data_IF_133179368346
#
_entry.id   IF_133179368346
#
_cell.length_a   1.000
_cell.length_b   1.000
_cell.length_c   1.000
_cell.angle_alpha   90.00
_cell.angle_beta   90.00
_cell.angle_gamma   90.00
#
_symmetry.space_group_name_H-M   'P 1'
#
loop_
_entity.id
_entity.type
_entity.pdbx_description
1 polymer ?
#
# COMPACT_ATOMS: atom_id res chain seq x y z
N UNK A 1 -2.28 -77.08 -36.84
CA UNK A 1 -2.93 -76.04 -35.70
C UNK A 1 -1.72 -74.69 -36.18
N UNK A 2 -2.50 -73.96 -37.04
CA UNK A 2 -1.17 -72.57 -36.89
C UNK A 2 -1.55 -71.62 -36.08
N UNK A 3 -0.69 -71.78 -34.56
CA UNK A 3 -0.73 -70.62 -33.87
C UNK A 3 -0.18 -69.47 -34.19
N UNK A 4 -1.05 -68.04 -34.70
CA UNK A 4 -0.91 -67.07 -35.13
C UNK A 4 -0.12 -66.54 -34.35
N UNK A 5 1.28 -65.53 -34.09
CA UNK A 5 1.90 -64.91 -32.87
C UNK A 5 0.94 -63.77 -32.96
N UNK A 6 0.86 -62.88 -31.31
CA UNK A 6 -0.05 -61.71 -31.65
C UNK A 6 1.03 -60.74 -31.83
N UNK A 7 0.99 -60.17 -32.74
CA UNK A 7 1.77 -58.91 -33.51
C UNK A 7 1.50 -57.34 -32.31
N UNK A 8 2.73 -57.00 -31.56
CA UNK A 8 3.08 -56.35 -31.26
C UNK A 8 3.04 -55.06 -31.91
N UNK A 9 1.93 -54.20 -31.41
CA UNK A 9 2.34 -52.50 -32.13
C UNK A 9 3.24 -51.69 -31.21
N UNK A 10 3.50 -50.85 -31.60
CA UNK A 10 4.71 -49.92 -31.22
C UNK A 10 4.05 -48.93 -30.55
N UNK A 11 3.59 -48.50 -29.09
CA UNK A 11 3.07 -47.58 -28.79
C UNK A 11 3.65 -46.02 -28.48
N UNK A 12 4.19 -45.14 -29.63
CA UNK A 12 5.56 -44.48 -29.30
C UNK A 12 4.39 -43.17 -28.57
N UNK A 13 5.05 -42.57 -27.59
CA UNK A 13 4.45 -41.51 -26.91
C UNK A 13 5.04 -39.79 -27.54
N UNK A 14 3.60 -39.09 -28.00
CA UNK A 14 4.13 -37.78 -28.55
C UNK A 14 3.71 -36.53 -27.48
N UNK A 15 5.04 -36.01 -27.33
CA UNK A 15 4.74 -34.85 -26.77
C UNK A 15 3.84 -33.69 -27.58
N UNK A 16 3.10 -33.60 -26.84
CA UNK A 16 1.94 -32.74 -27.42
C UNK A 16 2.03 -31.02 -27.14
N UNK A 17 2.13 -29.90 -27.42
CA UNK A 17 2.43 -29.20 -26.70
C UNK A 17 0.85 -28.05 -27.55
N UNK A 18 0.08 -27.33 -26.62
CA UNK A 18 -1.49 -27.21 -27.06
C UNK A 18 -0.77 -25.40 -26.78
N UNK A 19 -0.64 -24.29 -27.68
CA UNK A 19 -0.16 -23.28 -27.50
C UNK A 19 -1.34 -22.07 -28.06
N UNK A 20 -1.72 -21.71 -27.14
CA UNK A 20 -3.05 -20.69 -27.03
C UNK A 20 -2.74 -19.47 -26.84
N UNK A 21 -3.25 -18.26 -27.76
CA UNK A 21 -3.52 -16.90 -27.18
C UNK A 21 -4.26 -16.34 -26.39
N UNK A 22 -3.90 -15.91 -25.05
CA UNK A 22 -5.03 -15.24 -24.59
C UNK A 22 -4.66 -13.54 -24.62
N UNK A 23 -5.80 -12.94 -24.53
CA UNK A 23 -5.86 -11.67 -24.26
C UNK A 23 -5.54 -11.51 -22.57
N UNK A 24 -4.71 -10.40 -22.40
CA UNK A 24 -4.60 -9.63 -21.19
C UNK A 24 -5.23 -8.68 -20.62
N UNK A 25 -6.12 -8.42 -20.43
CA UNK A 25 -6.64 -7.38 -19.90
C UNK A 25 -6.34 -6.92 -19.01
N UNK A 26 -5.16 -5.27 -18.98
CA UNK A 26 -4.59 -4.51 -17.92
C UNK A 26 -6.07 -3.66 -17.44
N UNK A 27 -7.14 -3.89 -16.32
CA UNK A 27 -7.73 -2.97 -16.02
C UNK A 27 -7.10 -1.57 -15.47
N UNK A 28 -8.06 -0.67 -15.82
CA UNK A 28 -7.58 0.58 -15.80
C UNK A 28 -7.12 0.94 -14.03
N UNK A 29 -6.03 1.27 -13.68
CA UNK A 29 -5.93 1.88 -12.43
C UNK A 29 -6.94 2.75 -12.01
N UNK A 30 -7.47 2.21 -10.72
CA UNK A 30 -8.31 3.40 -9.95
C UNK A 30 -7.40 3.93 -9.32
N UNK A 31 -7.16 5.36 -9.72
CA UNK A 31 -6.92 6.39 -8.78
C UNK A 31 -6.90 6.51 -7.36
N UNK A 32 -6.22 6.32 -6.57
CA UNK A 32 -6.85 6.62 -4.88
C UNK A 32 -5.83 8.27 -4.36
N UNK A 33 -7.17 8.74 -4.47
CA UNK A 33 -6.77 10.00 -3.78
C UNK A 33 -6.89 10.29 -2.24
N UNK A 34 -5.49 10.89 -1.75
CA UNK A 34 -5.52 11.14 -0.63
C UNK A 34 -6.14 12.81 -0.49
N UNK A 35 -7.27 12.46 0.32
CA UNK A 35 -7.78 14.08 0.83
C UNK A 35 -7.27 14.68 2.09
N UNK A 36 -7.20 16.10 2.03
CA UNK A 36 -7.07 16.52 3.81
C UNK A 36 -7.76 16.37 4.53
N UNK A 37 -6.42 15.81 5.47
CA UNK A 37 -7.75 15.44 6.73
C UNK A 37 -7.58 16.35 7.97
N UNK A 38 -7.51 18.05 7.43
CA UNK A 38 -7.57 19.14 8.24
C UNK A 38 -8.58 20.28 6.87
N UNK A 39 -9.29 21.88 7.37
CA UNK A 39 -9.31 22.67 6.91
C UNK A 39 -8.08 23.52 7.43
N UNK A 40 -7.83 24.34 5.90
CA UNK A 40 -6.70 25.36 6.65
C UNK A 40 -6.34 26.22 5.10
N UNK A 41 -5.10 26.89 5.46
CA UNK A 41 -4.64 27.55 4.10
C UNK A 41 -3.03 26.80 3.59
N UNK A 42 -2.82 25.94 2.65
CA UNK A 42 -1.67 25.62 2.28
C UNK A 42 -0.70 26.82 2.80
N UNK A 43 0.38 26.65 3.47
CA UNK A 43 1.58 27.06 3.88
C UNK A 43 3.52 27.18 3.32
N UNK A 44 2.83 25.52 3.55
CA UNK A 44 4.49 25.24 2.84
C UNK A 44 3.57 23.98 2.08
N UNK A 45 4.59 23.90 0.69
CA UNK A 45 4.04 22.55 0.10
C UNK A 45 5.43 22.04 -0.74
N UNK A 46 6.11 20.82 -0.63
CA UNK A 46 7.14 19.97 -0.55
C UNK A 46 6.55 18.85 -1.61
N UNK A 47 5.51 18.59 -1.96
CA UNK A 47 4.81 17.42 -2.32
C UNK A 47 5.17 17.96 -3.50
N UNK A 48 5.81 17.00 -4.91
CA UNK A 48 5.67 17.40 -6.36
C UNK A 48 4.91 16.34 -7.16
N UNK A 49 4.76 16.14 -7.51
CA UNK A 49 4.34 15.55 -9.11
C UNK A 49 5.32 14.46 -9.42
N UNK A 50 5.35 13.04 -9.27
CA UNK A 50 6.52 11.94 -9.95
C UNK A 50 7.60 12.02 -8.40
N UNK A 51 7.55 12.61 -7.69
CA UNK A 51 8.66 12.86 -6.70
C UNK A 51 8.06 11.98 -5.67
N UNK A 52 9.01 11.08 -4.87
CA UNK A 52 8.60 10.30 -3.49
C UNK A 52 8.00 11.19 -2.24
N UNK A 53 7.21 10.45 -2.04
CA UNK A 53 6.84 11.00 -0.36
C UNK A 53 7.49 9.69 0.33
N UNK A 54 8.21 9.56 1.67
CA UNK A 54 8.52 8.47 2.25
C UNK A 54 7.70 8.83 3.84
N UNK A 55 7.06 7.51 4.33
CA UNK A 55 6.83 7.83 6.04
C UNK A 55 7.68 8.46 6.71
N UNK A 56 7.28 9.59 7.25
CA UNK A 56 8.42 10.10 8.08
C UNK A 56 8.83 11.84 7.86
N UNK A 57 8.18 11.45 6.40
CA UNK A 57 8.05 13.61 5.62
C UNK A 57 7.16 14.23 5.83
N UNK A 58 6.99 15.10 5.78
CA UNK A 58 6.21 16.19 5.40
C UNK A 58 6.16 16.63 4.50
N UNK A 59 4.97 16.96 3.32
CA UNK A 59 4.52 16.70 2.12
C UNK A 59 3.93 17.92 2.16
N UNK A 60 3.24 18.67 2.97
CA UNK A 60 2.98 19.94 3.00
C UNK A 60 2.55 20.57 4.55
N UNK A 61 2.56 21.91 4.95
CA UNK A 61 1.83 22.71 5.75
C UNK A 61 0.15 23.34 5.42
N UNK A 62 -0.29 23.11 6.82
CA UNK A 62 -1.33 23.87 6.70
C UNK A 62 -1.50 24.86 7.68
N UNK A 63 -1.57 26.20 7.65
CA UNK A 63 -1.82 26.81 8.67
C UNK A 63 -0.63 26.89 9.51
N UNK A 64 0.39 26.48 8.83
CA UNK A 64 1.69 26.82 9.75
C UNK A 64 2.29 25.52 10.33
N UNK A 65 1.33 24.79 10.58
CA UNK A 65 1.77 23.11 11.34
C UNK A 65 1.81 22.09 10.37
N UNK A 66 2.86 21.71 10.17
CA UNK A 66 2.96 20.23 9.61
C UNK A 66 2.03 18.94 9.34
N UNK A 67 2.20 19.07 8.16
CA UNK A 67 1.34 17.22 7.99
C UNK A 67 2.42 16.31 7.71
N UNK A 68 2.08 15.20 9.14
CA UNK A 68 2.85 14.07 8.50
C UNK A 68 2.16 13.13 8.02
N UNK A 69 3.31 12.80 6.53
CA UNK A 69 3.02 11.33 5.96
C UNK A 69 3.37 10.22 6.99
N UNK A 70 2.37 9.58 7.35
CA UNK A 70 3.14 7.58 8.20
C UNK A 70 2.30 6.82 7.63
N UNK A 71 3.18 5.57 6.70
CA UNK A 71 2.45 4.46 6.51
C UNK A 71 1.97 3.71 7.61
N UNK A 72 0.65 3.52 8.50
CA UNK A 72 0.35 3.30 9.45
C UNK A 72 -1.00 1.52 8.56
N UNK A 73 -0.69 1.09 9.71
CA UNK A 73 -1.20 -0.42 9.25
C UNK A 73 -2.63 0.01 9.72
N UNK A 74 -3.10 0.43 10.49
CA UNK A 74 -4.29 1.20 10.99
C UNK A 74 -4.10 2.95 10.83
N UNK A 75 -5.18 3.31 10.03
CA UNK A 75 -5.17 4.81 10.18
C UNK A 75 -5.72 5.33 11.37
N UNK A 76 -4.34 6.83 11.79
CA UNK A 76 -5.05 7.39 13.13
C UNK A 76 -6.22 8.15 13.19
N UNK A 77 -7.49 7.70 14.10
CA UNK A 77 -8.41 8.66 13.97
C UNK A 77 -8.93 8.76 15.22
N UNK A 78 -7.75 9.00 15.97
CA UNK A 78 -7.77 9.62 17.38
C UNK A 78 -6.55 10.17 18.18
N UNK A 79 -6.82 11.54 18.77
CA UNK A 79 -5.36 12.70 18.76
C UNK A 79 -4.19 11.70 20.06
N UNK A 80 -3.24 11.72 19.93
CA UNK A 80 -2.31 11.25 20.48
C UNK A 80 -2.44 12.04 21.70
N UNK A 81 -2.87 11.70 22.81
CA UNK A 81 -3.26 11.90 24.24
C UNK A 81 -2.02 10.97 25.55
N UNK A 82 -1.36 11.65 26.67
CA UNK A 82 -1.28 10.64 27.50
C UNK A 82 -2.29 9.17 27.91
N UNK A 83 -2.16 7.83 27.44
CA UNK A 83 -2.38 7.02 28.00
C UNK A 83 -3.82 6.62 26.99
N UNK A 84 -3.74 7.27 25.60
CA UNK A 84 -5.01 7.22 25.04
C UNK A 84 -4.59 5.49 24.16
N UNK A 85 -5.57 4.69 23.75
CA UNK A 85 -5.09 3.59 23.72
C UNK A 85 -5.77 2.87 22.30
N UNK A 86 -5.70 1.76 21.58
CA UNK A 86 -6.25 1.64 20.14
C UNK A 86 -5.58 1.14 19.46
N UNK A 87 -5.47 0.12 18.70
CA UNK A 87 -5.15 -0.49 17.13
C UNK A 87 -4.36 0.55 15.71
N UNK A 88 -4.59 1.80 16.27
CA UNK A 88 -4.06 2.76 15.77
C UNK A 88 -3.08 3.89 16.15
N UNK A 89 -2.77 3.46 17.50
CA UNK A 89 -1.50 4.02 18.78
C UNK A 89 -0.72 2.82 18.52
N UNK A 90 -0.88 1.41 18.57
CA UNK A 90 -0.19 0.49 18.01
C UNK A 90 0.54 0.51 16.67
N UNK A 91 -0.07 0.95 15.67
CA UNK A 91 0.16 0.94 14.34
C UNK A 91 1.44 2.28 14.17
N UNK A 92 1.07 3.65 15.47
CA UNK A 92 1.85 4.37 15.24
C UNK A 92 3.06 4.85 15.68
N UNK A 93 2.94 3.68 16.90
CA UNK A 93 4.13 3.17 17.98
C UNK A 93 5.14 2.22 17.15
N UNK A 94 4.42 1.47 16.08
CA UNK A 94 5.41 0.36 15.57
C UNK A 94 6.00 1.43 14.36
N UNK A 95 5.28 2.43 13.84
CA UNK A 95 5.94 3.25 12.12
C UNK A 95 7.07 4.04 12.94
N UNK A 96 6.89 4.68 14.45
CA UNK A 96 7.44 5.62 14.76
C UNK A 96 9.08 4.96 15.37
N UNK A 97 8.63 3.28 15.79
CA UNK A 97 9.86 2.62 15.99
C UNK A 97 10.56 2.44 15.17
N UNK A 98 9.76 2.14 13.30
CA UNK A 98 10.80 1.68 12.41
C UNK A 98 11.50 2.46 11.51
N UNK A 99 10.98 3.97 12.27
CA UNK A 99 11.65 5.41 11.32
C UNK A 99 12.57 5.46 12.33
N UNK A 100 13.18 4.64 13.72
CA UNK A 100 14.05 4.56 14.11
C UNK A 100 13.95 5.85 15.63
N UNK A 101 13.03 6.37 15.85
CA UNK A 101 12.10 6.73 16.90
C UNK A 101 12.35 5.86 18.22
N UNK A 102 12.57 6.44 19.44
CA UNK A 102 12.14 5.76 21.07
C UNK A 102 11.07 5.84 21.38
N UNK A 103 10.01 4.59 20.87
CA UNK A 103 8.76 4.20 21.22
C UNK A 103 8.19 2.88 21.53
N UNK A 104 7.73 2.39 22.62
CA UNK A 104 7.26 1.13 22.38
C UNK A 104 6.55 0.76 21.30
N UNK A 105 6.81 -0.09 20.71
CA UNK A 105 6.52 -0.44 19.17
C UNK A 105 5.69 -1.93 19.64
N UNK A 106 5.18 -2.78 20.50
CA UNK A 106 4.50 -3.52 20.98
C UNK A 106 3.62 -3.03 21.39
N UNK A 107 3.11 -1.93 22.30
CA UNK A 107 2.26 -0.73 22.76
C UNK A 107 1.17 -0.20 22.06
N UNK A 108 0.24 -0.84 22.35
CA UNK A 108 -1.12 0.38 22.19
C UNK A 108 -1.85 1.05 22.82
N UNK A 109 -0.76 2.15 23.46
CA UNK A 109 -1.17 2.94 24.44
C UNK A 109 0.25 3.92 24.18
N UNK A 110 -0.83 5.45 24.23
CA UNK A 110 0.33 6.21 24.21
C UNK A 110 1.26 6.55 25.33
N UNK A 111 2.16 6.94 25.33
CA UNK A 111 3.79 7.26 26.23
C UNK A 111 4.02 8.79 26.10
N UNK A 112 4.80 9.06 26.94
CA UNK A 112 5.28 10.52 26.96
C UNK A 112 6.32 10.18 25.88
N UNK A 113 6.90 9.31 25.74
CA UNK A 113 7.89 8.70 24.57
C UNK A 113 7.34 8.41 23.14
N UNK A 114 6.16 8.13 22.88
CA UNK A 114 5.33 8.36 22.04
C UNK A 114 4.73 9.60 21.20
N UNK A 115 4.41 10.21 22.09
CA UNK A 115 4.09 11.95 22.37
C UNK A 115 5.50 12.81 21.50
N UNK A 116 6.83 12.52 22.34
CA UNK A 116 7.76 12.74 22.15
C UNK A 116 8.32 12.33 20.75
N UNK A 117 7.92 11.54 20.23
CA UNK A 117 8.25 10.49 19.23
C UNK A 117 7.80 11.42 17.82
N UNK A 118 6.55 11.49 17.91
CA UNK A 118 5.61 11.96 17.19
C UNK A 118 6.08 13.71 17.04
N UNK A 119 6.01 14.28 18.20
CA UNK A 119 6.47 15.91 17.97
C UNK A 119 7.97 16.11 17.61
N UNK A 120 8.54 15.57 17.76
CA UNK A 120 10.03 15.22 17.29
C UNK A 120 10.04 15.14 15.31
N UNK A 121 9.24 13.77 15.63
CA UNK A 121 9.23 13.91 13.69
C UNK A 121 8.13 14.70 13.10
N UNK A 122 7.51 15.65 13.64
CA UNK A 122 6.67 16.63 12.59
C UNK A 122 7.61 18.08 12.96
N UNK A 123 8.81 18.26 13.93
CA UNK A 123 9.33 19.42 14.21
C UNK A 123 8.99 20.18 15.04
N UNK A 124 7.33 19.99 15.80
CA UNK A 124 7.03 20.72 16.18
C UNK A 124 6.89 20.33 18.29
N UNK A 125 6.43 21.62 18.79
CA UNK A 125 6.80 22.15 20.37
C UNK A 125 5.63 22.34 20.78
N UNK A 126 5.78 22.70 22.08
CA UNK A 126 4.73 23.59 22.80
C UNK A 126 4.77 24.70 23.11
N UNK A 127 5.45 25.41 22.35
CA UNK A 127 5.48 26.96 22.22
C UNK A 127 6.97 27.48 23.36
N UNK A 128 7.19 26.86 24.31
CA UNK A 128 7.80 26.68 25.65
C UNK A 128 9.47 25.70 25.34
N UNK A 129 8.99 25.05 24.08
CA UNK A 129 10.25 23.97 23.47
C UNK A 129 10.21 22.76 24.51
N UNK A 130 9.26 22.76 24.74
CA UNK A 130 8.65 20.98 25.32
C UNK A 130 7.82 20.17 24.57
N UNK A 131 7.45 18.86 24.80
CA UNK A 131 6.60 18.33 24.13
C UNK A 131 4.81 18.56 24.01
N UNK A 132 4.13 18.94 23.09
CA UNK A 132 2.71 19.13 22.97
C UNK A 132 1.88 17.86 24.13
N UNK A 133 1.32 18.35 25.06
CA UNK A 133 0.45 17.53 25.61
C UNK A 133 -0.59 16.93 25.43
N UNK A 134 -1.07 17.59 23.73
CA UNK A 134 -1.83 16.60 22.89
C UNK A 134 -1.49 16.94 21.47
N UNK A 135 -1.52 15.76 20.61
CA UNK A 135 -1.17 15.99 18.84
C UNK A 135 -2.51 15.45 18.20
N UNK A 136 -2.87 16.61 17.18
CA UNK A 136 -4.07 15.74 16.83
C UNK A 136 -3.97 15.00 15.63
N UNK A 137 -4.80 14.25 15.50
CA UNK A 137 -4.92 12.84 14.28
C UNK A 137 -5.11 13.54 13.12
N UNK A 138 -5.74 15.02 12.77
CA UNK A 138 -6.14 15.64 11.70
C UNK A 138 -4.11 16.13 11.15
N UNK A 139 -3.10 16.42 11.94
CA UNK A 139 -1.42 16.45 11.24
C UNK A 139 -0.83 15.34 10.68
N UNK A 140 -2.36 14.06 11.05
CA UNK A 140 -1.28 12.93 10.39
C UNK A 140 -2.02 12.58 8.79
N UNK A 141 -1.13 12.57 7.84
CA UNK A 141 -1.32 12.19 6.47
C UNK A 141 -1.07 10.57 6.67
N UNK A 142 -2.16 10.08 6.49
CA UNK A 142 -2.22 8.78 6.33
C UNK A 142 -1.74 7.94 4.94
N UNK A 143 -0.48 7.15 4.56
CA UNK A 143 0.08 6.63 3.19
C UNK A 143 -0.21 5.25 2.98
N UNK A 144 -0.41 5.03 1.53
CA UNK A 144 -1.00 2.98 2.26
C UNK A 144 0.48 2.08 1.88
N UNK A 145 1.84 2.89 1.71
CA UNK A 145 2.45 2.18 1.69
C UNK A 145 3.91 2.83 2.33
N UNK A 146 5.09 2.68 2.67
CA UNK A 146 6.30 3.09 3.31
C UNK A 146 6.93 4.36 2.57
N UNK A 147 6.80 4.11 0.70
CA UNK A 147 6.85 5.26 -0.05
C UNK A 147 5.41 4.75 -1.26
N UNK A 148 5.48 6.32 -1.25
CA UNK A 148 4.57 6.39 -2.60
C UNK A 148 4.68 7.66 -3.30
N UNK A 149 4.28 7.40 -4.75
CA UNK A 149 4.51 8.27 -5.68
C UNK A 149 3.67 9.25 -6.04
N UNK A 150 3.03 10.27 -5.79
CA UNK A 150 1.98 10.89 -6.68
C UNK A 150 2.36 10.82 -8.00
N UNK A 151 0.78 10.41 -8.74
CA UNK A 151 1.10 10.95 -10.35
C UNK A 151 0.39 12.26 -10.56
N UNK A 152 -0.09 13.22 -9.57
CA UNK A 152 -0.92 14.19 -9.12
C UNK A 152 -1.01 14.85 -7.90
N UNK A 153 -0.29 16.50 -7.97
CA UNK A 153 -0.39 17.31 -6.76
C UNK A 153 -1.59 18.47 -6.68
N UNK A 154 -2.74 18.35 -6.67
CA UNK A 154 -3.69 19.51 -7.20
C UNK A 154 -3.61 21.03 -6.86
N UNK A 155 -3.12 20.75 -5.60
CA UNK A 155 -2.56 21.95 -4.65
C UNK A 155 -1.76 22.89 -5.05
N UNK A 156 -1.86 24.25 -4.25
CA UNK A 156 -0.62 24.95 -4.61
C UNK A 156 -0.60 25.52 -3.57
N UNK A 157 0.36 26.52 -3.24
CA UNK A 157 0.90 26.97 -2.27
C UNK A 157 -0.32 28.18 -1.87
N UNK A 158 -0.46 28.67 -0.77
CA UNK A 158 -2.14 29.70 -0.82
C UNK A 158 -3.26 29.27 -0.83
N UNK A 159 -3.34 28.09 -1.51
CA UNK A 159 -4.88 27.34 -1.31
C UNK A 159 -5.59 27.12 -0.23
N UNK A 160 -6.76 27.46 -0.13
CA UNK A 160 -7.65 27.26 1.00
C UNK A 160 -8.21 25.51 0.88
N UNK A 161 -7.91 24.46 1.53
CA UNK A 161 -8.46 22.96 1.78
C UNK A 161 -9.10 22.89 2.58
N UNK A 162 -10.35 22.23 2.72
CA UNK A 162 -11.11 21.12 3.54
C UNK A 162 -11.00 19.77 3.26
N UNK A 163 -11.81 19.18 4.39
CA UNK A 163 -11.53 17.37 4.51
C UNK A 163 -11.93 16.91 3.60
N UNK A 164 -12.78 17.57 1.69
CA UNK A 164 -12.62 16.97 0.96
C UNK A 164 -11.56 17.45 -0.58
N UNK A 165 -10.98 18.29 0.04
CA UNK A 165 -9.66 18.86 -1.12
C UNK A 165 -9.42 17.54 -1.12
N UNK A 166 -8.81 16.88 -1.77
CA UNK A 166 -7.34 16.16 -2.74
C UNK A 166 -6.77 16.53 -2.88
N UNK A 167 -5.42 16.27 -1.94
CA UNK A 167 -3.52 16.35 -2.02
C UNK A 167 -2.72 15.92 -2.74
N UNK A 168 -3.52 14.62 -2.50
CA UNK A 168 -2.50 14.10 -3.67
C UNK A 168 -2.92 12.89 -4.17
N UNK A 169 -3.03 12.31 -5.48
CA UNK A 169 -3.34 11.41 -6.15
C UNK A 169 -2.22 10.16 -6.55
N UNK A 170 -2.83 9.41 -6.53
CA UNK A 170 -1.58 8.18 -6.10
C UNK A 170 -1.22 7.18 -7.39
N UNK A 171 -0.94 6.65 -8.04
CA UNK A 171 -0.93 5.83 -9.34
C UNK A 171 -1.50 4.49 -8.45
N UNK A 172 -2.36 3.48 -8.42
CA UNK A 172 -2.62 2.12 -8.25
C UNK A 172 -1.35 1.55 -8.60
N UNK A 173 -0.22 1.14 -7.41
CA UNK A 173 0.37 -0.30 -7.75
C UNK A 173 0.20 -1.16 -8.34
N UNK A 174 0.43 -0.83 -9.84
CA UNK A 174 0.14 -2.50 -10.41
C UNK A 174 0.73 -3.80 -10.23
N UNK A 175 0.67 -4.01 -8.76
CA UNK A 175 1.18 -5.08 -8.44
C UNK A 175 0.59 -6.73 -8.33
N UNK A 176 -0.47 -6.42 -9.38
CA UNK A 176 -1.27 -7.50 -9.93
C UNK A 176 -1.90 -7.52 -11.19
N UNK A 177 -0.90 -7.71 -12.03
CA UNK A 177 -1.60 -8.56 -13.57
C UNK A 177 -2.80 -9.77 -12.95
N UNK A 178 -3.83 -9.42 -13.06
CA UNK A 178 -5.16 -10.28 -13.26
C UNK A 178 -5.28 -11.00 -14.29
N UNK A 179 -4.30 -11.97 -14.48
CA UNK A 179 -5.00 -13.30 -15.50
C UNK A 179 -6.07 -13.75 -15.23
N UNK A 180 -7.38 -13.25 -16.31
CA UNK A 180 -8.62 -14.10 -16.26
C UNK A 180 -8.32 -15.14 -16.84
N UNK A 181 -8.20 -16.67 -16.45
CA UNK A 181 -7.83 -17.58 -17.43
C UNK A 181 -9.55 -18.13 -17.01
N UNK A 182 -9.99 -18.74 -17.98
CA UNK A 182 -11.41 -19.40 -17.66
C UNK A 182 -11.18 -20.88 -16.82
N UNK A 183 -12.18 -20.97 -15.67
CA UNK A 183 -11.63 -22.39 -14.83
C UNK A 183 -11.41 -23.98 -14.78
N UNK A 184 -12.24 -23.94 -16.27
CA UNK A 184 -12.25 -24.91 -16.89
C UNK A 184 -11.04 -25.37 -17.98
N UNK A 185 -9.82 -24.97 -17.93
CA UNK A 185 -8.76 -25.07 -18.94
C UNK A 185 -7.78 -25.60 -18.76
N UNK A 186 -7.09 -25.68 -17.56
CA UNK A 186 -5.70 -26.42 -17.45
C UNK A 186 -5.99 -26.93 -16.05
N UNK A 187 -5.77 -28.37 -16.13
CA UNK A 187 -5.27 -29.51 -15.21
C UNK A 187 -3.76 -29.84 -14.97
N UNK A 188 -3.00 -29.07 -15.60
CA UNK A 188 -1.62 -29.17 -15.41
C UNK A 188 -0.71 -28.28 -15.33
N UNK A 189 0.70 -28.09 -15.06
CA UNK A 189 1.64 -26.75 -15.20
C UNK A 189 1.46 -26.13 -16.24
N UNK A 190 1.57 -24.71 -16.56
CA UNK A 190 1.84 -24.01 -17.49
C UNK A 190 3.08 -23.13 -17.14
N UNK A 191 3.11 -22.15 -18.72
CA UNK A 191 4.30 -21.25 -18.91
C UNK A 191 3.62 -20.36 -19.51
N UNK A 192 3.48 -19.13 -19.26
CA UNK A 192 2.93 -17.86 -20.01
C UNK A 192 4.25 -17.02 -20.36
N UNK A 193 4.25 -17.01 -21.65
CA UNK A 193 5.19 -16.49 -22.26
C UNK A 193 4.98 -15.36 -22.21
N UNK A 194 4.95 -13.88 -21.80
CA UNK A 194 5.42 -12.65 -21.97
C UNK A 194 6.16 -11.86 -22.66
N UNK A 195 6.18 -11.81 -23.88
CA UNK A 195 7.65 -11.53 -24.93
C UNK A 195 8.37 -12.57 -24.57
N UNK A 196 10.00 -12.13 -24.37
CA UNK A 196 10.49 -13.05 -24.37
C UNK A 196 11.15 -13.71 -23.00
N UNK A 197 10.41 -13.52 -21.74
CA UNK A 197 10.27 -14.30 -20.35
C UNK A 197 8.89 -15.29 -20.33
N UNK A 198 9.19 -16.59 -19.65
CA UNK A 198 8.78 -17.32 -19.53
C UNK A 198 8.32 -17.05 -17.82
N UNK A 199 6.74 -17.76 -17.29
CA UNK A 199 6.35 -17.52 -15.82
C UNK A 199 5.49 -19.40 -15.96
N UNK A 200 6.37 -19.72 -14.48
CA UNK A 200 5.42 -20.93 -14.76
C UNK A 200 4.76 -20.63 -13.71
N UNK A 201 3.40 -21.58 -14.08
CA UNK A 201 1.83 -21.10 -13.10
C UNK A 201 1.32 -22.81 -13.21
N UNK A 202 1.35 -22.73 -11.27
CA UNK A 202 1.17 -24.34 -10.65
C UNK A 202 -0.35 -24.20 -11.03
N UNK A 203 -0.88 -25.51 -11.61
CA UNK A 203 -2.07 -25.94 -11.78
C UNK A 203 -3.24 -25.24 -10.19
N UNK A 204 -4.14 -24.90 -10.88
CA UNK A 204 -5.34 -24.24 -10.00
C UNK A 204 -5.59 -25.08 -9.35
N UNK A 205 -6.20 -25.55 -7.74
CA UNK A 205 -6.27 -26.64 -7.18
C UNK A 205 -8.02 -25.89 -7.33
N UNK A 206 -8.90 -26.96 -7.62
CA UNK A 206 -10.25 -27.13 -8.40
C UNK A 206 -10.09 -27.49 -6.61
N UNK A 207 -11.39 -26.22 -5.72
CA UNK A 207 -12.01 -26.34 -4.75
C UNK A 207 -13.04 -27.58 -4.91
N UNK A 208 -12.83 -28.78 -3.91
CA UNK A 208 -14.19 -29.57 -4.16
C UNK A 208 -15.42 -28.74 -3.40
N UNK A 209 -16.30 -28.76 -4.83
CA UNK A 209 -17.81 -28.47 -4.07
C UNK A 209 -18.22 -29.48 -3.03
N UNK A 210 -18.77 -28.52 -2.11
CA UNK A 210 -19.61 -28.96 -0.77
C UNK A 210 -20.73 -30.00 -1.17
N UNK A 211 -21.02 -30.78 -0.40
CA UNK A 211 -21.95 -31.47 -0.68
C UNK A 211 -23.25 -30.96 -0.26
#
# INVERSE_FOLDING_TARGET
ASSSAPSRVPVTTREFTDTRSLTLTIPPASPHELTSPTAGRITALQAATGAPITSGSIPCEIDGLPLLALALSTPLYQDVVDGATGPDIGALNTELARLGYATPAESQRVTASTRAALASAMGVNDGAGGVPSRIEASHVLWIPAPTVTPSSVPVHLGDSVDTSTVLLTLEDSRDALRLSVPPDAYPADHVITLGDTDYPVPPTASSPTPP
#
